data_IF_187583963130
#
_entry.id   IF_187583963130
#
_cell.length_a   1.000
_cell.length_b   1.000
_cell.length_c   1.000
_cell.angle_alpha   90.00
_cell.angle_beta   90.00
_cell.angle_gamma   90.00
#
_symmetry.space_group_name_H-M   'P 1'
#
loop_
_entity.id
_entity.type
_entity.pdbx_description
1 polymer ?
#
# COMPACT_ATOMS: atom_id res chain seq x y z
N UNK A 1 -31.98 11.87 -78.64
CA UNK A 1 -32.68 11.85 -77.83
C UNK A 1 -32.82 10.07 -76.97
N UNK A 2 -31.85 9.87 -75.87
CA UNK A 2 -32.54 8.59 -75.20
C UNK A 2 -31.78 8.92 -73.71
N UNK A 3 -32.23 8.77 -72.72
CA UNK A 3 -31.66 9.27 -71.26
C UNK A 3 -31.32 8.01 -70.60
N UNK A 4 -30.52 8.18 -69.48
CA UNK A 4 -30.66 7.69 -67.93
C UNK A 4 -29.91 6.35 -68.18
N UNK A 5 -28.57 6.32 -66.63
CA UNK A 5 -28.10 5.43 -66.61
C UNK A 5 -27.74 5.78 -65.26
N UNK A 6 -28.28 6.68 -64.51
CA UNK A 6 -27.72 6.35 -63.03
C UNK A 6 -27.26 5.21 -62.19
N UNK A 7 -25.66 4.83 -62.13
CA UNK A 7 -25.49 3.52 -61.10
C UNK A 7 -24.32 4.54 -60.00
N UNK A 8 -24.53 4.02 -59.13
CA UNK A 8 -24.02 4.63 -57.70
C UNK A 8 -22.58 4.17 -57.73
N UNK A 9 -21.60 5.29 -57.72
CA UNK A 9 -20.20 4.82 -57.16
C UNK A 9 -20.17 4.11 -55.74
N UNK A 10 -20.01 2.52 -55.32
CA UNK A 10 -19.64 2.04 -54.40
C UNK A 10 -18.60 2.69 -53.52
N UNK A 11 -18.88 3.04 -52.19
CA UNK A 11 -18.04 3.37 -51.66
C UNK A 11 -16.84 2.59 -51.64
N UNK A 12 -15.47 2.83 -52.16
CA UNK A 12 -14.43 2.34 -52.08
C UNK A 12 -13.91 1.09 -51.22
N UNK A 13 -13.82 -0.03 -51.27
CA UNK A 13 -13.37 -0.78 -50.58
C UNK A 13 -12.88 -0.23 -49.24
N UNK A 14 -11.27 0.62 -49.14
CA UNK A 14 -10.67 1.13 -47.88
C UNK A 14 -11.68 1.73 -47.24
N UNK A 15 -12.41 2.38 -47.97
CA UNK A 15 -13.24 3.48 -46.58
C UNK A 15 -14.53 2.22 -46.14
N UNK A 16 -14.45 1.14 -46.32
CA UNK A 16 -15.79 0.11 -45.55
C UNK A 16 -14.79 -0.72 -44.68
N UNK A 17 -13.39 -0.68 -45.00
CA UNK A 17 -12.61 -0.90 -44.00
C UNK A 17 -12.33 -0.63 -42.90
N UNK A 18 -11.98 0.72 -43.36
CA UNK A 18 -12.04 2.16 -42.08
C UNK A 18 -13.43 2.18 -41.23
N UNK A 19 -14.46 2.21 -41.56
CA UNK A 19 -15.69 1.89 -40.58
C UNK A 19 -16.11 0.80 -39.76
N UNK A 20 -15.42 -1.28 -40.63
CA UNK A 20 -15.25 -2.01 -39.87
C UNK A 20 -14.49 -1.71 -38.48
N UNK A 21 -13.15 -0.87 -38.57
CA UNK A 21 -11.92 -0.83 -37.82
C UNK A 21 -12.85 0.12 -36.89
N UNK A 22 -13.30 1.19 -37.04
CA UNK A 22 -14.22 2.56 -36.17
C UNK A 22 -15.47 1.32 -35.15
N UNK A 23 -16.01 0.64 -35.60
CA UNK A 23 -16.85 0.14 -35.42
C UNK A 23 -16.46 -1.23 -34.32
N UNK A 24 -15.54 -2.05 -34.69
CA UNK A 24 -14.61 -2.67 -33.74
C UNK A 24 -14.28 -1.84 -32.63
N UNK A 25 -13.45 -1.01 -33.02
CA UNK A 25 -12.53 -0.25 -32.00
C UNK A 25 -14.02 0.38 -30.75
N UNK A 26 -14.81 1.10 -31.47
CA UNK A 26 -16.22 1.64 -30.53
C UNK A 26 -17.10 0.37 -29.49
N UNK A 27 -16.63 -1.08 -30.14
CA UNK A 27 -17.27 -2.61 -29.58
C UNK A 27 -16.42 -2.76 -28.65
N UNK A 28 -15.41 -2.56 -28.99
CA UNK A 28 -14.49 -2.58 -27.44
C UNK A 28 -14.14 -1.49 -26.60
N UNK A 29 -14.31 -0.18 -26.68
CA UNK A 29 -14.75 0.64 -25.70
C UNK A 29 -15.98 0.34 -24.93
N UNK A 30 -17.15 0.07 -25.94
CA UNK A 30 -18.65 -0.43 -24.88
C UNK A 30 -17.95 -1.62 -24.30
N UNK A 31 -17.21 -2.69 -24.58
CA UNK A 31 -16.93 -3.64 -23.45
C UNK A 31 -15.79 -3.69 -22.40
N UNK A 32 -15.17 -2.61 -22.64
CA UNK A 32 -14.16 -2.22 -21.48
C UNK A 32 -15.00 -0.98 -20.33
N UNK A 33 -15.57 -0.42 -20.83
CA UNK A 33 -16.96 -0.02 -19.94
C UNK A 33 -18.57 -1.04 -19.31
N UNK A 34 -18.18 -2.05 -19.78
CA UNK A 34 -18.91 -2.46 -19.04
C UNK A 34 -18.29 -3.71 -18.06
N UNK A 35 -16.76 -3.56 -17.73
CA UNK A 35 -16.30 -3.99 -17.28
C UNK A 35 -15.95 -3.57 -15.85
N UNK A 36 -16.74 -2.47 -15.27
CA UNK A 36 -16.62 -2.32 -14.26
C UNK A 36 -18.38 -2.59 -12.99
N UNK A 37 -18.39 -3.12 -13.34
CA UNK A 37 -19.06 -4.00 -12.80
C UNK A 37 -18.60 -5.26 -11.83
N UNK A 38 -17.89 -5.43 -11.26
CA UNK A 38 -17.05 -6.88 -10.50
C UNK A 38 -17.99 -7.04 -9.36
N UNK A 39 -18.94 -8.10 -9.57
CA UNK A 39 -19.86 -9.21 -9.04
C UNK A 39 -18.77 -10.20 -8.48
N UNK A 40 -18.46 -9.53 -7.30
CA UNK A 40 -17.49 -10.69 -6.67
C UNK A 40 -17.84 -12.14 -6.69
N UNK A 41 -17.45 -13.22 -7.42
CA UNK A 41 -17.43 -14.39 -7.60
C UNK A 41 -15.69 -15.13 -7.20
N UNK A 42 -16.20 -15.58 -5.81
CA UNK A 42 -14.69 -16.55 -5.48
C UNK A 42 -13.44 -16.59 -5.71
N UNK A 43 -13.07 -15.29 -4.53
CA UNK A 43 -11.97 -15.86 -4.15
C UNK A 43 -11.98 -15.37 -2.42
N UNK A 44 -12.33 -16.58 -1.98
CA UNK A 44 -12.82 -16.81 -0.83
C UNK A 44 -11.56 -18.12 0.05
N UNK A 45 -10.43 -18.16 -0.19
CA UNK A 45 -9.12 -18.93 0.70
C UNK A 45 -8.65 -18.23 1.58
N UNK A 46 -8.27 -16.84 1.33
CA UNK A 46 -7.32 -16.11 2.23
C UNK A 46 -8.16 -15.62 4.05
N UNK A 47 -9.09 -15.26 3.41
CA UNK A 47 -10.55 -14.45 5.03
C UNK A 47 -10.53 -15.95 5.72
N UNK A 48 -10.82 -16.79 5.06
CA UNK A 48 -11.07 -17.99 6.44
C UNK A 48 -9.79 -18.31 6.49
N UNK A 49 -9.04 -18.94 6.20
CA UNK A 49 -7.43 -19.16 6.31
C UNK A 49 -6.76 -18.21 7.44
N UNK A 50 -6.82 -16.92 7.61
CA UNK A 50 -6.24 -16.04 8.69
C UNK A 50 -7.30 -15.96 9.58
N UNK A 51 -8.44 -16.44 9.55
CA UNK A 51 -9.20 -16.55 10.97
C UNK A 51 -8.86 -17.76 11.88
N UNK A 52 -8.75 -18.68 11.16
CA UNK A 52 -8.28 -20.11 11.47
C UNK A 52 -7.01 -20.26 11.72
N UNK A 53 -5.75 -19.42 11.79
CA UNK A 53 -4.66 -19.24 11.98
C UNK A 53 -4.72 -18.19 13.42
N UNK A 54 -5.82 -17.19 13.63
CA UNK A 54 -5.74 -16.50 14.88
C UNK A 54 -6.54 -17.01 15.94
N UNK A 55 -7.86 -18.21 15.52
CA UNK A 55 -8.28 -19.27 16.33
C UNK A 55 -7.19 -19.88 17.07
N UNK A 56 -7.05 -20.79 16.38
CA UNK A 56 -5.30 -22.02 16.49
C UNK A 56 -4.47 -20.83 17.59
N UNK A 57 -4.04 -19.26 16.96
CA UNK A 57 -3.68 -18.73 18.03
C UNK A 57 -4.00 -17.93 19.33
N UNK A 58 -5.03 -18.49 19.52
CA UNK A 58 -5.81 -18.49 20.98
C UNK A 58 -6.30 -17.13 21.32
N UNK A 59 -6.89 -16.34 19.76
CA UNK A 59 -7.50 -15.40 20.16
C UNK A 59 -9.27 -15.59 20.20
N UNK A 60 -9.83 -14.51 20.84
CA UNK A 60 -11.26 -14.84 20.94
C UNK A 60 -12.04 -14.14 19.91
N UNK A 61 -13.35 -14.92 19.64
CA UNK A 61 -13.78 -13.88 18.16
C UNK A 61 -13.98 -12.34 17.76
N UNK A 62 -14.18 -11.75 19.02
CA UNK A 62 -14.08 -10.48 20.04
C UNK A 62 -12.59 -10.00 19.51
N UNK A 63 -11.83 -10.50 19.86
CA UNK A 63 -10.22 -10.14 19.67
C UNK A 63 -9.71 -10.15 18.04
N UNK A 64 -10.07 -11.39 17.11
CA UNK A 64 -9.47 -11.31 15.86
C UNK A 64 -10.87 -10.19 14.87
N UNK A 65 -11.96 -9.80 15.38
CA UNK A 65 -11.89 -8.11 14.57
C UNK A 65 -11.42 -7.06 14.82
N UNK A 66 -10.80 -6.92 16.27
CA UNK A 66 -10.12 -5.67 16.77
C UNK A 66 -8.89 -5.90 16.01
N UNK A 67 -8.32 -7.01 15.60
CA UNK A 67 -7.31 -7.50 15.02
C UNK A 67 -6.59 -7.08 13.83
N UNK A 68 -8.18 -7.54 13.01
CA UNK A 68 -8.14 -7.15 11.65
C UNK A 68 -8.48 -5.69 11.48
N UNK A 69 -9.34 -5.08 12.25
CA UNK A 69 -9.47 -3.68 12.05
C UNK A 69 -7.94 -3.06 12.48
N UNK A 70 -7.34 -2.91 13.38
CA UNK A 70 -6.26 -2.30 13.70
C UNK A 70 -4.92 -2.93 12.42
N UNK A 71 -5.13 -4.15 12.32
CA UNK A 71 -3.89 -4.06 11.03
C UNK A 71 -4.64 -3.67 9.36
N UNK A 72 -5.37 -3.19 9.56
CA UNK A 72 -6.47 -2.84 8.71
C UNK A 72 -5.89 -0.98 8.90
N UNK A 73 -5.98 -0.32 9.14
CA UNK A 73 -5.46 0.97 9.93
C UNK A 73 -4.02 0.86 9.96
N UNK A 74 -3.28 0.03 10.31
CA UNK A 74 -1.72 -0.18 9.99
C UNK A 74 -1.38 -0.28 8.37
N UNK A 75 -1.83 -1.10 7.58
CA UNK A 75 -1.55 -1.44 6.38
C UNK A 75 -2.19 0.23 5.99
N UNK A 76 -3.16 0.81 5.98
CA UNK A 76 -3.25 2.28 5.66
C UNK A 76 -2.16 3.06 5.95
N UNK A 77 -2.32 3.01 7.10
CA UNK A 77 -0.58 4.36 7.41
C UNK A 77 0.60 3.46 6.84
N UNK A 78 0.86 2.46 6.85
CA UNK A 78 2.18 2.46 5.75
C UNK A 78 1.70 2.88 4.75
N UNK A 79 0.65 2.68 3.28
CA UNK A 79 0.62 3.12 2.26
C UNK A 79 0.31 4.70 1.98
N UNK A 80 -0.14 5.39 3.23
CA UNK A 80 -0.01 6.61 3.42
C UNK A 80 1.29 7.27 3.66
N UNK A 81 2.32 6.72 4.66
CA UNK A 81 3.73 7.09 4.42
C UNK A 81 4.40 6.72 3.58
N UNK A 82 3.98 5.96 2.31
CA UNK A 82 4.72 4.89 1.00
C UNK A 82 4.45 6.57 -0.12
N UNK A 83 2.91 6.18 0.02
CA UNK A 83 2.44 7.71 -0.94
C UNK A 83 2.91 9.05 -0.49
N UNK A 84 3.53 8.95 1.08
CA UNK A 84 4.62 10.85 1.41
C UNK A 84 5.93 10.59 0.77
N UNK A 85 5.97 9.64 1.08
CA UNK A 85 7.32 9.60 0.99
C UNK A 85 7.94 9.88 -0.40
N UNK A 86 7.23 8.90 -1.92
CA UNK A 86 7.50 9.03 -3.05
C UNK A 86 6.65 10.43 -3.66
N UNK A 87 6.35 11.56 -2.73
CA UNK A 87 6.12 12.75 -2.96
C UNK A 87 6.86 13.90 -3.16
N UNK A 88 8.27 13.32 -2.37
CA UNK A 88 9.31 14.24 -1.73
C UNK A 88 10.70 13.88 -1.86
N UNK A 89 11.49 14.46 -2.24
CA UNK A 89 12.79 13.55 -2.42
C UNK A 89 13.80 13.76 -1.17
N UNK A 90 13.85 14.77 0.02
CA UNK A 90 14.07 14.35 1.38
C UNK A 90 13.26 13.60 1.96
N UNK A 91 12.24 13.22 1.92
CA UNK A 91 11.66 12.26 2.66
C UNK A 91 12.16 10.39 1.82
N UNK A 92 12.39 10.81 0.33
CA UNK A 92 13.39 9.41 -0.04
C UNK A 92 14.35 8.96 0.06
N UNK A 93 15.42 10.33 0.99
CA UNK A 93 16.49 10.67 1.04
C UNK A 93 16.18 9.12 2.26
N UNK A 94 15.58 9.53 3.32
CA UNK A 94 15.62 9.61 4.51
C UNK A 94 15.10 7.58 4.44
N UNK A 95 14.14 7.76 3.56
CA UNK A 95 13.86 6.15 3.45
C UNK A 95 15.46 5.30 3.14
N UNK A 96 15.90 5.90 2.35
CA UNK A 96 16.93 5.44 1.40
C UNK A 96 18.04 4.92 2.83
N UNK A 97 18.19 6.01 3.74
CA UNK A 97 19.28 5.57 4.48
C UNK A 97 19.13 4.81 6.15
N UNK A 98 17.20 4.73 6.06
CA UNK A 98 17.27 4.29 7.30
C UNK A 98 15.98 3.11 6.88
N UNK A 99 15.39 3.19 5.92
CA UNK A 99 14.78 1.76 5.21
C UNK A 99 14.06 1.53 6.38
N UNK A 100 13.25 1.74 6.67
CA UNK A 100 11.88 2.21 7.98
C UNK A 100 10.85 1.52 7.21
N UNK A 101 10.35 2.47 5.74
CA UNK A 101 9.29 1.69 5.36
C UNK A 101 9.29 0.25 5.13
N UNK A 102 10.26 -0.14 4.40
CA UNK A 102 10.43 -1.49 4.05
C UNK A 102 10.57 -2.65 5.21
N UNK A 103 11.44 -1.84 6.62
CA UNK A 103 11.11 -2.77 7.61
C UNK A 103 9.57 -2.83 8.01
N UNK A 104 9.07 -1.68 8.00
CA UNK A 104 7.47 -1.64 8.57
C UNK A 104 6.69 -2.75 7.84
N UNK A 105 6.86 -2.66 6.27
CA UNK A 105 6.24 -3.48 5.66
C UNK A 105 6.25 -4.76 5.62
N UNK A 106 7.71 -5.11 6.05
CA UNK A 106 7.86 -6.32 6.47
C UNK A 106 7.44 -7.25 7.68
N UNK A 107 7.72 -6.09 8.98
CA UNK A 107 7.11 -6.07 10.31
C UNK A 107 5.38 -6.61 10.14
N UNK A 108 4.54 -5.50 9.31
CA UNK A 108 3.02 -5.80 9.05
C UNK A 108 2.83 -7.37 8.63
N UNK A 109 3.82 -7.35 7.81
CA UNK A 109 3.51 -9.14 6.74
C UNK A 109 4.01 -9.71 8.19
N UNK A 110 4.86 -9.94 9.03
CA UNK A 110 5.54 -11.05 9.90
C UNK A 110 4.14 -11.21 10.97
N UNK A 111 3.58 -9.69 11.76
CA UNK A 111 2.77 -9.80 12.81
C UNK A 111 0.93 -10.36 12.13
N UNK A 112 1.30 -10.50 10.71
CA UNK A 112 -0.05 -11.16 10.01
C UNK A 112 -0.10 -12.32 9.87
N UNK A 113 1.06 -12.60 9.56
CA UNK A 113 1.97 -14.12 10.00
C UNK A 113 1.75 -14.81 10.88
N UNK A 114 1.65 -13.78 12.39
CA UNK A 114 2.45 -14.46 13.48
C UNK A 114 1.58 -13.87 14.33
N UNK A 115 -0.08 -14.03 14.99
CA UNK A 115 -0.93 -13.05 15.29
C UNK A 115 -0.54 -12.72 16.64
N UNK A 116 0.20 -14.02 17.44
CA UNK A 116 0.54 -13.97 18.88
C UNK A 116 1.84 -12.20 18.99
N UNK A 117 2.40 -12.14 17.97
CA UNK A 117 3.19 -10.78 17.51
C UNK A 117 2.42 -9.26 18.30
N UNK A 118 1.20 -9.34 17.62
CA UNK A 118 0.29 -8.32 17.55
C UNK A 118 0.53 -7.49 19.53
N UNK A 119 0.38 -8.08 20.64
CA UNK A 119 0.44 -7.81 21.92
C UNK A 119 2.10 -7.27 22.16
N UNK A 120 2.87 -8.03 21.49
CA UNK A 120 4.32 -6.95 21.31
C UNK A 120 4.20 -6.25 20.24
N UNK A 121 3.44 -5.63 19.24
CA UNK A 121 3.67 -4.78 18.40
C UNK A 121 2.64 -3.51 18.55
N UNK A 122 2.41 -3.82 19.85
CA UNK A 122 0.96 -2.59 20.25
C UNK A 122 1.67 -0.85 20.00
N UNK A 123 2.72 -0.15 20.49
CA UNK A 123 3.43 0.90 19.77
C UNK A 123 3.25 0.92 18.74
N UNK A 124 3.84 -0.21 17.86
CA UNK A 124 3.98 0.10 16.52
C UNK A 124 2.69 -0.06 15.50
N UNK A 125 1.71 -0.62 16.05
CA UNK A 125 0.33 -0.71 15.51
C UNK A 125 -0.32 0.79 16.05
N UNK A 126 -0.66 1.38 17.51
CA UNK A 126 -1.12 2.23 17.49
C UNK A 126 -0.56 3.46 17.76
N UNK A 127 0.54 3.67 17.83
CA UNK A 127 1.44 4.75 18.27
C UNK A 127 2.35 4.86 16.65
N UNK A 128 3.52 4.43 16.41
CA UNK A 128 4.15 4.61 16.09
C UNK A 128 4.05 5.52 14.33
N UNK A 129 3.43 3.95 13.77
CA UNK A 129 2.61 4.31 12.56
C UNK A 129 1.78 5.74 12.21
N UNK A 130 1.00 5.66 12.79
CA UNK A 130 0.44 6.76 13.07
C UNK A 130 0.53 8.25 13.56
N UNK A 131 1.80 8.07 13.88
CA UNK A 131 3.26 8.76 14.26
C UNK A 131 3.43 9.74 12.96
N UNK A 132 4.10 8.91 12.36
CA UNK A 132 5.20 8.89 11.11
C UNK A 132 4.07 9.34 9.78
N UNK A 133 2.70 8.88 9.59
CA UNK A 133 1.98 9.34 8.52
C UNK A 133 1.51 10.75 9.08
N UNK A 134 1.36 11.52 10.41
CA UNK A 134 0.74 12.67 10.62
C UNK A 134 2.45 13.47 10.56
N UNK A 135 4.08 13.00 10.83
CA UNK A 135 5.18 14.09 10.48
C UNK A 135 5.52 14.08 8.92
N UNK A 136 5.33 12.95 8.15
CA UNK A 136 5.50 12.95 6.86
C UNK A 136 4.12 13.72 6.25
N UNK A 137 2.87 13.92 6.84
CA UNK A 137 2.17 15.00 6.19
C UNK A 137 1.96 16.14 6.36
N UNK A 138 2.66 16.69 7.67
CA UNK A 138 3.01 17.83 8.63
C UNK A 138 4.13 18.67 7.56
N UNK A 139 5.14 17.97 7.69
CA UNK A 139 6.59 18.25 6.42
C UNK A 139 6.09 18.54 5.11
N UNK A 140 5.11 18.00 4.41
CA UNK A 140 4.76 18.02 3.24
C UNK A 140 3.97 19.24 2.87
N UNK A 141 2.80 19.53 4.70
CA UNK A 141 2.47 20.58 4.51
C UNK A 141 3.02 21.80 4.33
N UNK A 142 4.29 22.04 5.49
CA UNK A 142 4.94 23.45 5.80
C UNK A 142 5.81 23.29 4.42
N UNK A 143 6.70 22.16 3.55
CA UNK A 143 6.78 22.47 2.10
C UNK A 143 6.43 23.49 1.35
N UNK A 144 4.94 23.11 1.11
CA UNK A 144 3.58 23.94 0.26
C UNK A 144 3.66 25.71 0.81
N UNK A 145 4.09 26.10 1.63
CA UNK A 145 4.01 27.33 2.53
C UNK A 145 5.04 28.00 1.32
N UNK A 146 4.09 29.16 0.65
CA UNK A 146 5.07 30.02 -0.29
C UNK A 146 5.91 31.06 0.31
N UNK A 147 5.84 30.90 1.44
CA UNK A 147 6.97 32.07 2.43
C UNK A 147 7.47 31.28 3.62
N UNK A 148 8.77 30.88 3.42
CA UNK A 148 9.69 30.12 4.42
C UNK A 148 9.95 31.20 4.72
N UNK A 149 9.73 30.85 6.13
CA UNK A 149 10.77 31.78 7.28
C UNK A 149 11.69 31.71 7.89
N UNK A 150 12.50 31.80 8.45
CA UNK A 150 13.92 31.18 9.81
C UNK A 150 12.87 30.38 10.18
N UNK A 151 11.88 29.95 11.37
CA UNK A 151 10.74 29.40 11.87
C UNK A 151 10.21 28.19 11.41
N UNK A 152 9.93 28.44 10.18
CA UNK A 152 8.93 27.17 9.44
C UNK A 152 10.29 26.33 8.67
N UNK A 153 11.27 26.81 8.34
CA UNK A 153 12.61 26.55 8.16
C UNK A 153 13.25 25.66 9.23
N UNK A 154 13.15 25.87 10.29
CA UNK A 154 13.63 25.13 11.48
C UNK A 154 12.69 24.24 12.01
N UNK A 155 11.38 24.47 11.92
CA UNK A 155 10.17 23.53 12.49
C UNK A 155 10.39 22.33 10.98
N UNK A 156 10.77 22.43 9.81
CA UNK A 156 11.01 21.54 8.58
C UNK A 156 12.04 20.93 9.27
N UNK A 157 13.43 21.41 9.55
CA UNK A 157 14.31 20.69 9.67
C UNK A 157 14.59 19.45 10.88
N UNK A 158 13.42 20.44 11.78
CA UNK A 158 13.12 19.37 13.52
C UNK A 158 12.03 18.29 12.90
N UNK A 159 11.13 18.44 12.15
CA UNK A 159 10.68 17.32 11.71
C UNK A 159 10.75 16.55 11.00
N UNK A 160 11.89 16.40 9.77
CA UNK A 160 12.59 15.76 9.29
C UNK A 160 13.51 15.12 10.00
N UNK A 161 14.33 15.54 11.13
CA UNK A 161 14.94 14.70 12.06
C UNK A 161 14.04 13.92 12.98
N UNK A 162 12.83 14.34 13.44
CA UNK A 162 12.12 13.28 14.25
C UNK A 162 11.37 12.25 12.90
N UNK A 163 11.51 12.70 11.96
CA UNK A 163 10.96 11.45 11.00
C UNK A 163 11.95 10.16 10.48
N UNK A 164 13.09 10.79 10.37
CA UNK A 164 14.38 10.26 10.32
C UNK A 164 14.69 9.41 11.59
N UNK A 165 14.45 9.28 12.91
CA UNK A 165 14.47 8.86 13.63
C UNK A 165 13.54 8.03 14.13
N UNK A 166 12.62 8.29 13.93
CA UNK A 166 10.96 7.26 13.98
C UNK A 166 11.42 6.10 12.76
N UNK A 167 11.47 6.46 11.72
CA UNK A 167 11.73 5.62 10.40
C UNK A 167 13.43 4.66 10.74
N UNK A 168 14.16 4.90 11.52
CA UNK A 168 15.57 4.50 12.20
C UNK A 168 14.90 3.31 13.46
N UNK A 169 14.08 3.70 14.16
CA UNK A 169 14.00 2.97 14.87
C UNK A 169 12.86 1.72 14.45
N UNK A 170 12.22 1.90 13.41
CA UNK A 170 11.11 0.83 12.98
C UNK A 170 12.15 -0.62 11.97
N UNK A 171 13.62 0.49 11.59
CA UNK A 171 14.30 -0.81 11.42
C UNK A 171 14.76 -1.54 12.25
N UNK A 172 15.58 -1.06 13.50
CA UNK A 172 15.69 -1.59 14.71
C UNK A 172 15.15 -2.63 15.17
N UNK A 173 13.89 -2.18 15.48
CA UNK A 173 12.56 -3.00 15.74
C UNK A 173 12.43 -4.36 15.22
N UNK A 174 12.10 -4.07 13.47
CA UNK A 174 12.16 -5.26 12.80
C UNK A 174 13.10 -6.34 12.90
N UNK A 175 14.64 -5.77 12.98
CA UNK A 175 15.85 -6.47 13.11
C UNK A 175 15.74 -7.24 14.58
N UNK A 176 15.43 -6.47 15.68
CA UNK A 176 15.21 -7.30 16.87
C UNK A 176 14.20 -8.41 17.09
N UNK A 177 12.95 -8.16 16.55
CA UNK A 177 12.30 -9.37 16.00
C UNK A 177 13.18 -10.32 15.42
N UNK A 178 13.74 -10.09 14.03
CA UNK A 178 14.16 -11.15 13.34
C UNK A 178 15.79 -12.05 14.31
N UNK A 179 15.86 -11.46 15.39
CA UNK A 179 17.21 -11.36 16.08
C UNK A 179 16.66 -12.71 17.37
N UNK A 180 15.37 -12.30 17.98
CA UNK A 180 14.49 -12.75 18.96
C UNK A 180 14.05 -14.50 18.33
N UNK A 181 13.68 -14.15 16.86
CA UNK A 181 13.40 -15.58 16.30
C UNK A 181 15.05 -16.28 15.93
N UNK A 182 15.76 -15.99 16.08
CA UNK A 182 16.74 -16.92 15.97
C UNK A 182 17.33 -17.48 17.11
N UNK A 183 17.11 -16.49 18.12
CA UNK A 183 17.81 -17.14 19.42
C UNK A 183 16.67 -18.45 19.94
N UNK A 184 15.13 -18.02 19.61
CA UNK A 184 14.46 -19.09 20.26
C UNK A 184 14.84 -20.65 19.50
N UNK A 185 15.38 -20.50 17.54
CA UNK A 185 15.86 -21.89 17.46
C UNK A 185 17.31 -22.02 17.77
N UNK A 186 18.04 -21.46 18.42
CA UNK A 186 19.00 -21.82 18.69
C UNK A 186 19.13 -22.58 20.55
N UNK A 187 17.43 -22.47 20.95
CA UNK A 187 17.45 -23.04 21.86
C UNK A 187 16.78 -24.05 22.34
N UNK A 188 16.03 -24.35 21.45
CA UNK A 188 15.04 -25.68 20.94
C UNK A 188 16.47 -26.62 20.09
N UNK A 189 17.10 -26.95 19.97
CA UNK A 189 17.90 -27.34 19.13
C UNK A 189 19.06 -27.48 19.97
N UNK A 190 19.06 -27.73 21.58
CA UNK A 190 19.75 -28.94 22.56
C UNK A 190 19.55 -30.26 22.36
N UNK A 191 20.57 -30.86 21.34
CA UNK A 191 20.59 -32.45 21.81
C UNK A 191 21.05 -32.45 22.91
N UNK A 192 20.31 -33.44 24.00
CA UNK A 192 20.75 -34.44 24.89
C UNK A 192 21.31 -35.13 23.93
#
# INVERSE_FOLDING_TARGET
MHMTGMMMDGIPSFIRIILILLVALWLISLFRRKSNKKESTAKKPARKENIRRYQEAGLSESDIEIFRETLGDAKENIKKWEANTKKNDELEVVESVTGGLEASKLLFKHIVQNPTQLTKQNDFLYKDLPNMVKLTEKYLEMQKQSVKTQEVSRDMDETLLLIKTLSANFSKNYHEILMDDVNVIKHEVKFD
#
